data_IF_859402318105
#
_entry.id   IF_859402318105
#
_cell.length_a   1.000
_cell.length_b   1.000
_cell.length_c   1.000
_cell.angle_alpha   90.00
_cell.angle_beta   90.00
_cell.angle_gamma   90.00
#
_symmetry.space_group_name_H-M   'P 1'
#
loop_
_entity.id
_entity.type
_entity.pdbx_description
1 polymer ?
#
# COMPACT_ATOMS: atom_id res chain seq x y z
N UNK A 1 -2.42 -2.52 -53.85
CA UNK A 1 -1.51 -3.11 -52.36
C UNK A 1 -2.11 -2.94 -51.41
N UNK A 2 -2.55 -3.39 -50.13
CA UNK A 2 -3.15 -3.05 -49.28
C UNK A 2 -1.87 -3.04 -48.06
N UNK A 3 -1.54 -2.44 -48.02
CA UNK A 3 -0.14 -3.41 -46.12
C UNK A 3 -1.35 -4.04 -45.71
N UNK A 4 -0.65 -4.95 -44.87
CA UNK A 4 -1.33 -6.14 -44.43
C UNK A 4 -0.73 -6.00 -42.70
N UNK A 5 -0.22 -4.65 -42.35
CA UNK A 5 0.35 -4.49 -40.92
C UNK A 5 -0.67 -3.60 -39.81
N UNK A 6 -1.39 -2.85 -40.41
CA UNK A 6 -3.06 -2.59 -39.47
C UNK A 6 -3.42 -2.42 -38.58
N UNK A 7 -3.42 -3.74 -38.03
CA UNK A 7 -5.06 -4.26 -37.12
C UNK A 7 -4.17 -3.64 -35.69
N UNK A 8 -2.86 -4.70 -35.61
CA UNK A 8 -1.71 -4.84 -34.91
C UNK A 8 -1.43 -3.36 -34.22
N UNK A 9 -1.60 -2.59 -35.08
CA UNK A 9 -0.68 -1.26 -34.67
C UNK A 9 -2.02 -0.27 -34.33
N UNK A 10 -3.03 -0.49 -34.56
CA UNK A 10 -4.48 0.00 -33.61
C UNK A 10 -5.04 -0.44 -32.23
N UNK A 11 -4.08 -1.48 -32.04
CA UNK A 11 -4.56 -2.30 -30.52
C UNK A 11 -3.42 -1.65 -29.47
N UNK A 12 -2.21 -1.67 -30.28
CA UNK A 12 -1.14 -1.06 -29.45
C UNK A 12 -1.03 0.20 -29.29
N UNK A 13 -1.84 1.05 -30.21
CA UNK A 13 -2.05 2.58 -29.98
C UNK A 13 -3.11 2.79 -28.92
N UNK A 14 -4.24 1.81 -28.93
CA UNK A 14 -4.85 2.16 -27.87
C UNK A 14 -4.53 1.59 -26.10
N UNK A 15 -3.79 0.85 -26.67
CA UNK A 15 -3.46 0.01 -25.26
C UNK A 15 -2.44 1.63 -24.64
N UNK A 16 -1.38 2.30 -25.41
CA UNK A 16 -0.94 2.75 -25.12
C UNK A 16 -1.39 4.20 -24.69
N UNK A 17 -2.36 4.82 -25.69
CA UNK A 17 -3.00 5.78 -24.94
C UNK A 17 -4.29 5.29 -23.77
N UNK A 18 -4.59 4.54 -23.51
CA UNK A 18 -4.98 3.79 -22.69
C UNK A 18 -4.36 4.13 -21.02
N UNK A 19 -2.93 3.51 -21.38
CA UNK A 19 -1.77 3.99 -20.56
C UNK A 19 -1.51 4.88 -19.98
N UNK A 20 -1.23 5.75 -21.00
CA UNK A 20 -1.03 7.45 -21.04
C UNK A 20 -2.27 8.20 -20.25
N UNK A 21 -3.12 7.84 -20.48
CA UNK A 21 -4.41 8.42 -19.70
C UNK A 21 -4.25 8.51 -18.15
N UNK A 22 -4.22 6.68 -18.37
CA UNK A 22 -3.99 6.29 -16.44
C UNK A 22 -2.61 7.15 -15.67
N UNK A 23 -1.72 7.16 -16.51
CA UNK A 23 -0.59 7.31 -15.76
C UNK A 23 -0.57 8.68 -15.75
N UNK A 24 -1.12 10.11 -16.75
CA UNK A 24 -1.20 11.23 -16.61
C UNK A 24 -2.37 11.74 -15.46
N UNK A 25 -3.36 11.05 -15.21
CA UNK A 25 -4.57 11.40 -14.15
C UNK A 25 -3.96 10.70 -12.98
N UNK A 26 -3.06 9.80 -13.13
CA UNK A 26 -2.47 9.66 -11.62
C UNK A 26 -1.69 10.37 -10.99
N UNK A 27 -0.57 10.99 -12.13
CA UNK A 27 0.24 11.65 -11.82
C UNK A 27 0.13 12.84 -11.45
N UNK A 28 -1.16 13.61 -12.12
CA UNK A 28 -1.75 15.23 -11.57
C UNK A 28 -2.58 14.91 -10.55
N UNK A 29 -3.25 13.80 -10.26
CA UNK A 29 -3.34 13.65 -8.85
C UNK A 29 -2.45 13.12 -7.69
N UNK A 30 -1.25 13.33 -8.05
CA UNK A 30 -0.39 13.12 -6.94
C UNK A 30 0.75 14.29 -6.97
N UNK A 31 0.69 14.72 -8.02
CA UNK A 31 0.90 15.86 -8.00
C UNK A 31 0.11 17.41 -7.32
N UNK A 32 -1.02 17.14 -7.10
CA UNK A 32 -2.18 17.98 -6.42
C UNK A 32 -2.30 17.52 -5.18
N UNK A 33 -2.41 16.39 -5.19
CA UNK A 33 -2.67 15.90 -3.46
C UNK A 33 -1.34 15.62 -2.72
N UNK A 34 -0.54 15.34 -2.77
CA UNK A 34 0.61 15.74 -2.39
C UNK A 34 1.18 17.00 -1.23
N UNK A 35 1.14 18.07 -2.56
CA UNK A 35 1.47 19.55 -2.10
C UNK A 35 0.31 19.78 -0.97
N UNK A 36 -1.27 19.84 -1.45
CA UNK A 36 -1.91 19.68 -0.96
C UNK A 36 -2.42 18.91 0.56
N UNK A 37 -1.63 18.15 0.67
CA UNK A 37 -1.32 17.37 1.73
C UNK A 37 -0.29 18.10 2.84
N UNK A 38 0.82 18.47 1.88
CA UNK A 38 1.73 19.04 2.67
C UNK A 38 1.63 20.52 2.91
N UNK A 39 0.81 21.28 2.37
CA UNK A 39 0.05 22.49 2.87
C UNK A 39 -0.98 22.60 4.02
N UNK A 40 -1.72 21.43 4.14
CA UNK A 40 -2.54 21.23 5.52
C UNK A 40 -1.69 20.50 6.66
N UNK A 41 -0.65 20.13 6.33
CA UNK A 41 -0.01 19.63 7.52
C UNK A 41 0.65 21.08 8.04
N UNK A 42 1.09 21.77 6.86
CA UNK A 42 1.82 23.38 7.54
C UNK A 42 1.02 23.88 7.78
N UNK A 43 -0.34 24.25 7.82
CA UNK A 43 -1.42 25.04 8.66
C UNK A 43 -1.90 24.56 10.39
N UNK A 44 -1.37 23.14 10.53
CA UNK A 44 -1.55 22.70 11.91
C UNK A 44 -0.54 22.61 12.50
N UNK A 45 0.55 23.45 12.61
CA UNK A 45 1.89 23.26 13.20
C UNK A 45 1.78 24.44 14.06
N UNK A 46 2.32 24.21 15.64
CA UNK A 46 2.14 25.37 16.40
C UNK A 46 3.15 26.51 16.24
N UNK A 47 3.34 27.93 16.17
CA UNK A 47 4.22 28.99 15.37
C UNK A 47 5.43 28.59 16.19
N UNK A 48 6.09 28.58 15.44
CA UNK A 48 8.02 28.33 16.75
C UNK A 48 8.60 27.25 15.87
N UNK A 49 7.56 25.92 15.44
CA UNK A 49 8.29 24.59 14.85
C UNK A 49 8.13 24.49 13.02
N UNK A 50 8.42 25.90 12.24
CA UNK A 50 8.34 25.98 10.95
C UNK A 50 9.31 25.43 10.06
N UNK A 51 10.47 25.42 10.81
CA UNK A 51 11.33 24.76 10.30
C UNK A 51 11.27 23.21 10.23
N UNK A 52 11.09 22.44 11.50
CA UNK A 52 10.66 20.97 11.46
C UNK A 52 9.50 20.68 10.38
N UNK A 53 8.41 21.28 10.17
CA UNK A 53 7.44 21.23 9.77
C UNK A 53 7.67 21.17 8.15
N UNK A 54 8.81 22.17 7.99
CA UNK A 54 9.20 21.71 6.25
C UNK A 54 10.04 20.91 5.98
N UNK A 55 11.30 20.59 6.87
CA UNK A 55 11.77 19.50 6.50
C UNK A 55 10.90 18.07 6.93
N UNK A 56 9.60 18.18 7.83
CA UNK A 56 9.01 17.08 7.50
C UNK A 56 7.94 16.86 6.34
N UNK A 57 7.57 17.67 5.65
CA UNK A 57 7.22 18.04 4.57
C UNK A 57 7.98 17.86 2.98
N UNK A 58 9.06 17.90 3.10
CA UNK A 58 10.41 17.65 2.26
C UNK A 58 10.63 16.11 2.57
N UNK A 59 10.88 15.64 3.40
CA UNK A 59 11.11 14.28 3.67
C UNK A 59 9.81 13.39 3.09
N UNK A 60 8.64 13.83 3.61
CA UNK A 60 7.14 13.27 2.54
C UNK A 60 7.23 13.10 1.23
N UNK A 61 7.72 14.77 0.96
CA UNK A 61 7.63 14.72 -0.60
C UNK A 61 8.71 13.94 -1.64
N UNK A 62 9.94 13.53 -0.61
CA UNK A 62 11.08 13.00 -1.40
C UNK A 62 10.52 11.32 -0.90
N UNK A 63 10.13 10.90 -0.08
CA UNK A 63 9.49 9.37 -0.16
C UNK A 63 8.12 9.09 -0.74
N UNK A 64 7.46 10.28 -1.04
CA UNK A 64 5.93 9.63 -1.68
C UNK A 64 6.26 9.58 -3.53
N UNK A 65 6.96 10.16 -3.82
CA UNK A 65 7.57 9.82 -5.17
C UNK A 65 7.64 9.00 -5.42
N UNK A 66 8.88 7.82 -5.55
CA UNK A 66 8.74 6.40 -5.55
C UNK A 66 7.08 5.45 -5.51
N UNK A 67 6.96 5.94 -4.28
CA UNK A 67 5.48 5.42 -3.77
C UNK A 67 4.20 5.64 -4.70
N UNK A 68 4.50 6.77 -5.08
CA UNK A 68 2.88 7.57 -6.24
C UNK A 68 3.41 6.77 -7.54
N UNK A 69 4.41 6.93 -7.82
CA UNK A 69 4.83 6.07 -8.71
C UNK A 69 4.48 3.94 -9.51
N UNK A 70 5.07 3.96 -7.87
CA UNK A 70 4.51 2.25 -8.24
C UNK A 70 3.38 1.98 -8.12
N UNK A 71 3.05 3.10 -6.75
CA UNK A 71 1.91 2.24 -6.55
C UNK A 71 0.11 2.73 -7.51
N UNK A 72 0.52 4.43 -7.67
CA UNK A 72 -1.02 5.41 -8.46
C UNK A 72 -0.44 5.65 -9.98
N UNK A 73 1.11 5.36 -10.17
CA UNK A 73 1.38 5.82 -11.96
C UNK A 73 1.01 4.45 -12.23
N UNK A 74 1.81 3.45 -12.23
CA UNK A 74 2.26 2.46 -12.29
C UNK A 74 0.38 1.44 -12.74
N UNK A 75 -0.18 1.06 -11.78
CA UNK A 75 -1.72 0.47 -11.67
C UNK A 75 -2.75 1.32 -12.08
N UNK A 76 -2.78 2.58 -12.46
CA UNK A 76 -3.17 3.57 -13.29
C UNK A 76 -3.15 3.37 -14.61
N UNK A 77 -1.71 3.27 -15.15
CA UNK A 77 -1.11 2.57 -16.55
C UNK A 77 -1.83 1.47 -17.08
N UNK A 78 -1.79 0.67 -15.85
CA UNK A 78 -2.13 -0.85 -16.22
C UNK A 78 -3.71 -1.01 -16.27
N UNK A 79 -4.69 -0.31 -15.22
CA UNK A 79 -6.41 -0.31 -15.60
C UNK A 79 -6.37 0.49 -16.62
N UNK A 80 -5.78 1.88 -17.25
CA UNK A 80 -5.64 2.42 -18.10
C UNK A 80 -5.73 1.95 -19.32
N UNK A 81 -4.42 0.79 -19.30
CA UNK A 81 -4.55 0.04 -20.99
C UNK A 81 -5.31 -1.08 -20.82
N UNK A 82 -5.71 -1.61 -19.81
CA UNK A 82 -7.08 -2.69 -19.71
C UNK A 82 -8.21 -1.55 -19.92
N UNK A 83 -8.33 -0.73 -20.05
CA UNK A 83 -9.57 0.05 -20.55
C UNK A 83 -9.51 0.32 -21.71
N UNK A 84 -8.27 0.86 -22.53
CA UNK A 84 -7.36 0.84 -23.56
C UNK A 84 -7.92 -0.16 -24.27
N UNK A 85 -8.25 -1.61 -24.12
CA UNK A 85 -8.15 -2.54 -24.55
C UNK A 85 -9.44 -2.49 -25.37
N UNK A 86 -10.85 -2.59 -24.91
CA UNK A 86 -11.97 -2.96 -25.52
C UNK A 86 -12.49 -1.74 -26.32
N UNK A 87 -11.63 -0.38 -25.82
CA UNK A 87 -12.34 0.84 -27.03
C UNK A 87 -11.16 0.40 -28.13
N UNK A 88 -9.61 -0.25 -28.01
CA UNK A 88 -9.30 -0.59 -29.36
C UNK A 88 -10.36 -1.75 -30.40
N UNK A 89 -10.29 -2.81 -29.62
CA UNK A 89 -11.67 -3.83 -30.14
C UNK A 89 -12.59 -3.10 -30.62
N UNK A 90 -13.32 -2.47 -30.04
CA UNK A 90 -14.76 -1.40 -30.28
C UNK A 90 -14.23 -0.59 -31.74
N UNK A 91 -12.95 0.14 -31.93
CA UNK A 91 -12.66 1.08 -32.50
C UNK A 91 -12.34 -0.14 -34.28
N UNK A 92 -11.49 -1.49 -33.93
CA UNK A 92 -11.17 -2.55 -34.89
C UNK A 92 -12.58 -2.84 -35.74
N UNK A 93 -13.45 -3.16 -34.87
CA UNK A 93 -14.62 -3.73 -35.39
C UNK A 93 -15.25 -2.78 -36.23
N UNK A 94 -15.62 -1.02 -35.71
CA UNK A 94 -16.11 0.08 -36.64
C UNK A 94 -15.44 0.38 -37.51
N UNK A 95 -14.33 0.17 -37.87
CA UNK A 95 -13.58 0.51 -39.22
C UNK A 95 -13.35 2.34 -39.47
N UNK A 96 -13.61 2.05 -41.06
CA UNK A 96 -13.76 3.84 -41.31
C UNK A 96 -14.68 4.71 -41.10
N UNK A 97 -15.76 3.87 -40.12
CA UNK A 97 -16.93 4.44 -39.90
C UNK A 97 -16.22 5.41 -38.22
N UNK A 98 -15.38 5.53 -37.92
CA UNK A 98 -14.83 6.02 -36.60
C UNK A 98 -14.65 7.11 -36.41
N UNK A 99 -15.77 8.30 -36.57
CA UNK A 99 -15.27 9.64 -36.56
C UNK A 99 -14.36 10.40 -35.26
N UNK A 100 -13.52 11.13 -35.14
CA UNK A 100 -12.94 11.32 -33.77
C UNK A 100 -14.40 11.60 -32.69
N UNK A 101 -15.49 12.39 -33.20
CA UNK A 101 -16.27 12.44 -32.01
C UNK A 101 -16.81 10.98 -31.28
N UNK A 102 -17.32 10.32 -32.32
CA UNK A 102 -17.35 8.97 -32.41
C UNK A 102 -16.43 8.19 -31.23
N UNK A 103 -15.53 8.12 -31.71
CA UNK A 103 -14.28 7.66 -30.23
C UNK A 103 -14.13 8.38 -29.47
N UNK A 104 -14.29 9.78 -29.77
CA UNK A 104 -14.43 9.92 -27.96
C UNK A 104 -15.30 9.60 -27.22
N UNK A 105 -16.49 9.70 -28.02
CA UNK A 105 -18.19 8.91 -27.18
C UNK A 105 -18.04 7.04 -26.16
N UNK A 106 -17.06 6.58 -27.39
CA UNK A 106 -16.63 5.08 -27.07
C UNK A 106 -15.91 4.62 -26.01
N UNK A 107 -14.65 5.85 -26.01
CA UNK A 107 -13.80 6.30 -24.58
C UNK A 107 -14.78 6.23 -23.17
N UNK A 108 -15.44 7.30 -23.71
CA UNK A 108 -16.52 8.06 -22.45
C UNK A 108 -17.47 6.69 -21.99
N UNK A 109 -18.23 6.26 -22.99
CA UNK A 109 -19.06 4.83 -22.63
C UNK A 109 -18.36 3.94 -21.75
N UNK A 110 -16.85 3.32 -22.43
CA UNK A 110 -16.35 2.66 -21.02
C UNK A 110 -16.51 2.98 -20.23
N UNK A 111 -15.79 4.41 -19.98
CA UNK A 111 -15.18 4.57 -18.47
C UNK A 111 -16.41 4.85 -17.52
N UNK A 112 -18.03 4.87 -18.04
CA UNK A 112 -19.19 5.05 -17.42
C UNK A 112 -19.67 3.64 -17.16
N UNK A 113 -19.03 2.53 -18.06
CA UNK A 113 -19.43 1.18 -17.85
C UNK A 113 -18.61 0.88 -16.72
N UNK A 114 -17.22 1.27 -16.80
CA UNK A 114 -16.54 0.69 -15.73
C UNK A 114 -16.32 1.43 -14.48
N UNK A 115 -17.36 2.48 -14.37
CA UNK A 115 -17.60 3.36 -12.72
C UNK A 115 -18.54 2.48 -12.18
N UNK A 116 -19.54 2.33 -13.49
CA UNK A 116 -21.09 1.68 -12.67
C UNK A 116 -21.02 -0.05 -12.82
N UNK A 117 -20.28 -0.71 -13.18
CA UNK A 117 -19.99 -1.95 -12.99
C UNK A 117 -19.03 -2.28 -11.57
N UNK A 118 -18.02 -0.80 -11.71
CA UNK A 118 -17.53 -1.18 -10.12
C UNK A 118 -18.50 -0.84 -8.98
N UNK A 119 -19.46 -0.12 -9.02
CA UNK A 119 -20.48 0.52 -8.30
C UNK A 119 -21.55 -0.54 -8.06
N UNK A 120 -22.03 -1.45 -8.92
CA UNK A 120 -22.51 -2.25 -8.71
C UNK A 120 -22.47 -3.74 -8.48
N UNK A 121 -21.42 -3.81 -8.71
CA UNK A 121 -20.52 -5.21 -8.15
C UNK A 121 -20.00 -5.30 -6.71
N UNK A 122 -20.05 -4.03 -6.54
CA UNK A 122 -19.03 -3.49 -5.05
C UNK A 122 -20.08 -3.19 -4.05
N UNK A 123 -20.80 -2.25 -4.46
CA UNK A 123 -21.56 -1.54 -4.19
C UNK A 123 -22.98 -2.55 -2.66
N UNK A 124 -23.85 -2.69 -3.31
CA UNK A 124 -25.31 -3.75 -2.68
C UNK A 124 -25.03 -4.09 -1.38
N UNK A 125 -23.88 -5.61 -1.30
CA UNK A 125 -23.52 -6.06 -0.27
C UNK A 125 -23.07 -5.64 0.85
N UNK A 126 -23.09 -4.19 1.27
CA UNK A 126 -22.02 -3.68 2.21
C UNK A 126 -23.19 -2.94 3.20
N UNK A 127 -24.34 -2.50 2.77
CA UNK A 127 -24.93 -1.56 3.70
C UNK A 127 -26.31 -2.28 4.39
N UNK A 128 -26.45 -3.72 4.11
CA UNK A 128 -27.74 -4.65 4.91
C UNK A 128 -27.18 -5.23 6.73
N UNK A 129 -26.95 -4.55 7.72
CA UNK A 129 -26.37 -5.38 9.01
C UNK A 129 -26.93 -5.86 9.45
N UNK A 130 -28.68 -6.07 8.91
CA UNK A 130 -29.46 -6.98 9.65
C UNK A 130 -29.53 -8.38 9.67
N UNK A 131 -29.19 -8.72 8.56
CA UNK A 131 -28.89 -10.55 8.18
C UNK A 131 -27.66 -10.92 8.18
N UNK A 132 -27.11 -10.95 9.28
CA UNK A 132 -25.48 -11.80 9.78
C UNK A 132 -26.02 -12.67 10.77
N UNK A 133 -25.34 -14.09 10.38
CA UNK A 133 -24.59 -15.16 11.07
C UNK A 133 -23.63 -14.85 11.82
N UNK A 134 -23.42 -15.66 12.95
CA UNK A 134 -21.79 -15.52 13.81
C UNK A 134 -21.00 -15.28 13.42
N UNK A 135 -20.86 -15.73 11.67
CA UNK A 135 -19.30 -15.21 11.03
C UNK A 135 -19.63 -13.80 10.98
N UNK A 136 -19.80 -13.45 10.43
CA UNK A 136 -20.50 -11.79 10.08
C UNK A 136 -19.56 -11.04 11.96
N UNK A 137 -20.95 -11.16 12.78
CA UNK A 137 -20.16 -10.75 13.95
C UNK A 137 -18.60 -11.13 14.68
N UNK A 138 -18.23 -11.76 13.86
CA UNK A 138 -16.49 -12.43 14.36
C UNK A 138 -16.07 -11.59 13.52
N UNK A 139 -16.35 -11.23 12.07
CA UNK A 139 -15.21 -10.52 11.01
C UNK A 139 -15.45 -8.62 12.01
N UNK A 140 -17.14 -8.43 12.25
CA UNK A 140 -17.32 -7.31 12.99
C UNK A 140 -15.76 -7.26 14.37
N UNK A 141 -16.27 -7.86 15.09
CA UNK A 141 -15.02 -8.39 16.37
C UNK A 141 -13.76 -7.86 15.44
N UNK A 142 -13.03 -8.81 14.38
CA UNK A 142 -11.96 -8.62 14.01
C UNK A 142 -11.95 -7.03 13.12
N UNK A 143 -12.95 -6.01 13.12
CA UNK A 143 -12.54 -4.62 12.32
C UNK A 143 -12.75 -3.96 13.63
N UNK A 144 -13.45 -3.77 14.90
CA UNK A 144 -12.43 -3.69 15.65
C UNK A 144 -11.24 -4.07 16.71
N UNK A 145 -11.34 -5.13 16.57
CA UNK A 145 -10.45 -5.64 17.02
C UNK A 145 -8.97 -5.86 16.20
N UNK A 146 -9.50 -6.01 14.93
CA UNK A 146 -8.26 -6.43 14.03
C UNK A 146 -6.65 -5.39 14.22
N UNK A 147 -7.34 -3.96 14.06
CA UNK A 147 -6.35 -3.30 13.93
C UNK A 147 -5.46 -2.92 15.41
N UNK A 148 -6.84 -3.37 15.95
CA UNK A 148 -6.42 -3.82 17.98
C UNK A 148 -5.41 -4.86 17.92
N UNK A 149 -5.63 -5.83 17.18
CA UNK A 149 -4.19 -6.67 17.72
C UNK A 149 -3.47 -6.92 16.50
N UNK A 150 -3.47 -6.45 15.51
CA UNK A 150 -2.24 -5.85 14.73
C UNK A 150 -1.29 -4.95 15.52
N UNK A 151 -2.15 -3.92 15.92
CA UNK A 151 -1.08 -3.07 16.53
C UNK A 151 -1.07 -3.26 18.06
N UNK A 152 -1.75 -4.62 18.91
CA UNK A 152 -0.94 -4.91 20.03
C UNK A 152 0.26 -5.83 19.96
N UNK A 153 0.33 -6.86 18.39
CA UNK A 153 1.46 -7.56 18.08
C UNK A 153 2.68 -6.50 17.77
N UNK A 154 2.60 -5.64 16.71
CA UNK A 154 3.05 -4.53 17.02
C UNK A 154 3.88 -4.07 18.15
N UNK A 155 3.24 -3.57 19.34
CA UNK A 155 3.37 -3.05 20.51
C UNK A 155 4.42 -4.15 21.23
N UNK A 156 3.53 -5.66 21.09
CA UNK A 156 4.32 -6.60 21.66
C UNK A 156 5.64 -7.02 21.43
N UNK A 157 5.95 -6.71 19.82
CA UNK A 157 7.26 -7.44 19.44
C UNK A 157 8.19 -5.81 19.29
N UNK A 158 7.59 -4.68 19.80
CA UNK A 158 8.82 -3.35 19.55
C UNK A 158 8.95 -3.22 21.63
N UNK A 159 8.19 -4.06 21.97
CA UNK A 159 8.65 -3.95 23.66
C UNK A 159 9.85 -5.32 23.80
N UNK A 160 9.43 -6.47 22.91
CA UNK A 160 10.88 -7.74 22.81
C UNK A 160 11.67 -6.41 22.20
N UNK A 161 11.83 -5.82 21.28
CA UNK A 161 12.92 -5.40 20.70
C UNK A 161 13.15 -4.01 21.69
N UNK A 162 12.88 -3.63 22.05
CA UNK A 162 13.23 -2.66 23.03
C UNK A 162 13.97 -3.54 24.51
N UNK A 163 13.91 -4.12 24.62
CA UNK A 163 14.34 -5.32 25.88
C UNK A 163 15.99 -5.73 25.05
N UNK A 164 16.04 -6.19 24.12
CA UNK A 164 17.33 -6.66 23.40
C UNK A 164 17.95 -5.48 23.28
N UNK A 165 17.41 -4.00 23.03
CA UNK A 165 18.11 -2.53 22.80
C UNK A 165 18.89 -2.37 23.90
N UNK A 166 17.63 -2.23 24.97
CA UNK A 166 17.98 -1.04 26.20
C UNK A 166 18.11 -2.01 27.29
N UNK A 167 18.01 -3.10 27.14
CA UNK A 167 18.46 -3.77 28.78
C UNK A 167 19.29 -5.27 28.41
N UNK A 168 18.87 -5.73 27.52
CA UNK A 168 19.71 -7.16 26.93
C UNK A 168 20.67 -7.16 26.09
N UNK A 169 21.39 -6.42 24.84
CA UNK A 169 21.50 -6.49 23.92
C UNK A 169 21.86 -8.45 23.40
N UNK A 170 22.94 -9.10 24.49
CA UNK A 170 23.68 -10.44 24.51
C UNK A 170 22.20 -11.35 24.21
N UNK A 171 21.18 -11.06 24.44
CA UNK A 171 20.28 -11.94 24.39
C UNK A 171 19.93 -11.86 22.71
N UNK A 172 20.07 -10.75 22.14
CA UNK A 172 19.73 -11.23 20.60
C UNK A 172 21.01 -12.34 19.57
N UNK A 173 22.18 -12.12 20.33
CA UNK A 173 22.64 -13.00 20.14
C UNK A 173 22.96 -14.28 20.41
N UNK A 174 22.05 -15.26 21.31
CA UNK A 174 21.61 -16.18 21.74
C UNK A 174 20.39 -16.69 20.81
N UNK A 175 19.58 -15.85 20.41
CA UNK A 175 18.55 -16.15 19.58
C UNK A 175 18.70 -16.33 17.93
N UNK A 176 19.43 -15.15 17.39
CA UNK A 176 20.33 -15.09 16.20
C UNK A 176 21.21 -16.43 15.67
N UNK A 177 21.53 -16.80 14.83
CA UNK A 177 22.58 -16.99 14.40
C UNK A 177 23.03 -15.77 12.77
N UNK A 178 24.24 -15.36 13.13
CA UNK A 178 25.06 -14.76 12.71
C UNK A 178 25.70 -15.26 11.50
N UNK A 179 26.26 -14.91 10.12
CA UNK A 179 26.66 -15.21 9.06
C UNK A 179 28.16 -14.80 9.56
N UNK A 180 28.41 -14.20 10.73
CA UNK A 180 30.00 -13.29 11.55
C UNK A 180 29.85 -14.06 13.03
N UNK A 181 31.44 -14.09 13.22
CA UNK A 181 31.47 -13.99 14.22
C UNK A 181 30.68 -12.95 15.67
N UNK A 182 29.86 -13.98 16.67
CA UNK A 182 29.01 -12.91 17.69
C UNK A 182 30.17 -12.75 19.09
N UNK A 183 30.81 -11.59 18.16
CA UNK A 183 31.54 -11.22 19.54
C UNK A 183 30.84 -9.87 20.50
N UNK A 184 31.56 -9.32 21.51
CA UNK A 184 30.06 -8.36 22.04
C UNK A 184 30.22 -7.19 21.33
N UNK A 185 31.34 -6.75 20.75
CA UNK A 185 31.31 -5.17 19.56
C UNK A 185 30.16 -5.88 18.57
N UNK A 186 29.98 -6.58 17.69
CA UNK A 186 29.29 -7.06 16.11
C UNK A 186 28.34 -7.24 16.84
N UNK A 187 28.26 -7.51 17.97
CA UNK A 187 26.20 -7.85 18.70
C UNK A 187 25.71 -6.32 18.87
N UNK A 188 26.63 -5.76 19.37
CA UNK A 188 26.18 -3.73 19.57
C UNK A 188 26.10 -3.55 18.57
N UNK A 189 27.12 -3.19 17.35
CA UNK A 189 26.77 -2.65 16.13
C UNK A 189 25.37 -3.39 15.53
N UNK A 190 25.20 -4.86 15.59
CA UNK A 190 24.06 -5.25 15.35
C UNK A 190 22.72 -4.72 15.80
N UNK A 191 22.86 -4.40 17.47
CA UNK A 191 21.81 -4.01 18.12
C UNK A 191 21.79 -2.61 18.03
N UNK A 192 23.01 -1.93 17.81
CA UNK A 192 22.18 0.01 17.52
C UNK A 192 21.89 -0.06 16.26
N UNK A 193 22.54 -0.67 14.60
CA UNK A 193 21.65 -0.94 13.84
C UNK A 193 20.56 -1.14 13.71
N UNK A 194 19.96 -2.25 14.60
CA UNK A 194 18.41 -2.60 14.62
C UNK A 194 17.71 -1.83 15.36
N UNK A 195 18.44 -0.47 16.29
CA UNK A 195 17.51 0.33 17.16
C UNK A 195 16.66 1.19 16.52
N UNK A 196 16.62 1.54 15.39
CA UNK A 196 15.49 2.54 14.44
C UNK A 196 14.27 1.57 14.39
N UNK A 197 14.77 0.53 13.43
CA UNK A 197 13.63 -0.30 13.39
C UNK A 197 12.43 -0.92 14.92
N UNK A 198 13.25 -0.67 16.13
CA UNK A 198 12.39 -1.09 17.28
C UNK A 198 11.90 -0.10 17.28
N UNK A 199 12.05 0.97 17.55
CA UNK A 199 11.52 2.11 17.63
C UNK A 199 10.44 2.49 16.45
N UNK A 200 10.71 2.22 15.71
CA UNK A 200 9.78 2.47 14.45
C UNK A 200 8.07 1.40 14.68
N UNK A 201 8.68 0.45 14.99
CA UNK A 201 7.47 -0.70 15.14
C UNK A 201 7.16 -0.11 16.57
N UNK A 202 7.11 0.13 17.64
CA UNK A 202 6.79 1.15 18.72
C UNK A 202 5.59 2.05 18.40
N UNK A 203 6.27 3.16 17.69
CA UNK A 203 5.50 4.44 16.51
C UNK A 203 4.07 3.48 16.11
N UNK A 204 4.35 2.36 15.26
CA UNK A 204 3.70 1.90 14.32
C UNK A 204 2.48 1.16 15.09
N UNK A 205 2.77 0.29 16.17
CA UNK A 205 1.83 -0.21 16.84
C UNK A 205 1.55 0.84 18.05
N UNK A 206 1.45 1.73 18.89
CA UNK A 206 1.12 2.57 19.69
C UNK A 206 -0.11 3.84 18.17
N UNK A 207 0.25 3.64 17.43
CA UNK A 207 -0.37 4.95 16.50
C UNK A 207 -1.80 3.44 15.74
N UNK A 208 -1.12 2.40 15.58
CA UNK A 208 -2.03 1.36 14.84
C UNK A 208 -3.56 1.21 16.19
N UNK A 209 -3.05 1.06 17.71
CA UNK A 209 -3.93 0.97 18.74
C UNK A 209 -4.86 2.12 19.11
N UNK A 210 -3.69 3.03 18.15
CA UNK A 210 -4.85 4.33 18.99
C UNK A 210 -5.76 4.97 17.39
N UNK A 211 -5.35 4.60 16.41
CA UNK A 211 -6.31 4.68 15.03
C UNK A 211 -7.54 3.93 15.18
N UNK A 212 -7.34 2.44 15.64
CA UNK A 212 -8.77 1.33 15.80
C UNK A 212 -9.51 1.73 16.52
N UNK A 213 -9.50 3.39 16.85
CA UNK A 213 -10.76 4.08 17.54
C UNK A 213 -11.30 4.79 16.65
N UNK A 214 -10.90 4.91 15.47
CA UNK A 214 -12.07 5.55 14.11
C UNK A 214 -11.27 4.82 12.96
N UNK A 215 -11.14 3.40 12.55
CA UNK A 215 -10.29 3.06 11.65
C UNK A 215 -10.72 3.55 10.25
N UNK A 216 -12.00 3.76 10.33
CA UNK A 216 -12.27 4.36 8.84
C UNK A 216 -11.35 5.64 7.78
N UNK A 217 -11.58 6.37 9.52
CA UNK A 217 -10.61 7.89 9.34
C UNK A 217 -8.87 7.80 8.83
N UNK A 218 -8.38 6.01 9.13
CA UNK A 218 -7.16 6.03 9.05
C UNK A 218 -6.92 4.88 8.03
N UNK A 219 -7.89 4.49 7.24
CA UNK A 219 -7.60 3.77 6.04
C UNK A 219 -6.08 3.57 5.48
N UNK A 220 -6.01 4.86 5.05
CA UNK A 220 -4.47 5.19 4.34
C UNK A 220 -3.33 4.55 5.41
N UNK A 221 -3.33 4.40 6.34
CA UNK A 221 -2.58 3.97 7.57
C UNK A 221 -2.16 2.80 7.53
N UNK A 222 -3.62 2.01 7.56
CA UNK A 222 -3.98 0.97 6.91
C UNK A 222 -3.08 0.53 5.57
N UNK A 223 -3.19 1.15 4.50
CA UNK A 223 -2.70 0.02 3.90
C UNK A 223 -0.88 1.04 3.68
N UNK A 224 -0.44 1.89 3.92
CA UNK A 224 0.77 2.09 4.88
C UNK A 224 1.18 0.57 5.36
N UNK A 225 0.70 0.32 5.89
CA UNK A 225 1.02 -0.67 7.13
C UNK A 225 1.40 -2.23 6.31
N UNK A 226 0.16 -2.27 5.23
CA UNK A 226 0.28 -3.58 4.53
C UNK A 226 1.46 -3.40 3.38
N UNK A 227 2.09 -2.36 3.16
CA UNK A 227 3.57 -1.79 2.09
C UNK A 227 4.08 -1.96 2.72
N UNK A 228 4.39 -1.27 4.25
CA UNK A 228 5.50 -1.90 4.90
C UNK A 228 6.06 -3.10 5.59
N UNK A 229 4.59 -4.28 5.93
CA UNK A 229 4.74 -5.44 6.24
C UNK A 229 5.37 -6.16 4.81
N UNK A 230 5.11 -5.76 3.70
CA UNK A 230 5.73 -6.56 2.21
C UNK A 230 7.20 -6.02 2.34
N UNK A 231 7.00 -4.64 2.21
CA UNK A 231 8.72 -3.99 2.18
C UNK A 231 9.43 -4.54 3.19
N UNK A 232 9.72 -3.91 4.37
CA UNK A 232 10.44 -3.92 5.40
C UNK A 232 10.07 -5.52 5.87
N UNK A 233 9.13 -6.04 6.22
CA UNK A 233 8.65 -7.29 6.72
C UNK A 233 9.55 -8.60 5.66
N UNK A 234 8.63 -9.14 4.80
CA UNK A 234 8.57 -9.91 3.39
C UNK A 234 9.75 -9.69 2.34
N UNK A 235 10.57 -8.61 2.19
CA UNK A 235 11.32 -8.66 1.37
C UNK A 235 13.25 -8.42 2.35
N UNK A 236 12.72 -7.79 3.20
CA UNK A 236 14.08 -7.67 3.94
C UNK A 236 14.13 -9.17 4.77
N UNK A 237 13.59 -10.03 5.06
CA UNK A 237 13.49 -10.90 5.99
C UNK A 237 14.18 -11.82 4.93
N UNK A 238 13.79 -11.64 3.19
CA UNK A 238 14.05 -12.33 2.12
C UNK A 238 15.86 -11.87 1.54
N UNK A 239 16.28 -10.90 1.98
CA UNK A 239 17.43 -10.03 1.71
C UNK A 239 18.24 -10.76 3.08
N UNK A 240 18.13 -10.56 3.98
CA UNK A 240 18.57 -11.37 5.63
C UNK A 240 18.84 -12.63 5.16
N UNK A 241 17.99 -13.71 4.58
CA UNK A 241 18.22 -14.93 4.19
C UNK A 241 19.57 -15.00 2.86
N UNK A 242 19.06 -14.03 2.39
CA UNK A 242 20.00 -14.20 0.75
C UNK A 242 21.97 -13.74 1.72
N UNK A 243 21.44 -12.85 2.72
CA UNK A 243 22.90 -12.60 3.55
C UNK A 243 23.47 -13.56 4.26
N UNK A 244 23.23 -14.70 4.26
CA UNK A 244 23.51 -15.91 4.94
C UNK A 244 23.00 -15.92 6.91
N UNK A 245 21.91 -15.22 6.92
CA UNK A 245 21.43 -15.38 8.23
C UNK A 245 20.38 -16.93 8.08
N UNK A 246 19.73 -17.18 9.46
CA UNK A 246 19.12 -18.31 9.48
C UNK A 246 18.07 -18.56 8.72
N UNK A 247 17.60 -19.02 7.62
CA UNK A 247 16.68 -19.63 7.07
C UNK A 247 15.06 -19.46 8.04
N UNK A 248 15.28 -20.60 9.24
CA UNK A 248 14.63 -21.05 9.95
C UNK A 248 13.97 -20.07 10.82
N UNK A 249 14.55 -18.89 11.35
CA UNK A 249 13.87 -17.98 12.10
C UNK A 249 12.79 -17.12 11.25
N UNK A 250 13.64 -16.60 9.89
CA UNK A 250 13.16 -15.60 8.92
C UNK A 250 11.92 -16.09 8.59
N UNK A 251 11.89 -17.60 8.02
CA UNK A 251 10.51 -17.82 7.19
C UNK A 251 9.33 -17.51 8.10
N UNK A 252 9.97 -18.21 9.64
CA UNK A 252 8.87 -17.95 10.82
C UNK A 252 7.95 -16.28 10.42
N UNK A 253 8.82 -15.80 10.51
CA UNK A 253 8.86 -14.12 10.72
C UNK A 253 8.18 -14.05 9.09
N UNK A 254 8.46 -14.35 8.10
CA UNK A 254 7.71 -13.96 6.72
C UNK A 254 6.29 -14.51 6.64
N UNK A 255 6.35 -15.60 7.08
CA UNK A 255 4.66 -16.33 7.74
C UNK A 255 3.90 -15.19 8.47
N UNK A 256 4.70 -14.94 9.64
CA UNK A 256 3.90 -13.77 10.22
C UNK A 256 3.41 -12.28 9.53
N UNK A 257 4.05 -12.03 8.74
CA UNK A 257 3.67 -10.38 7.70
C UNK A 257 2.91 -10.51 6.79
N UNK A 258 3.21 -12.23 6.40
CA UNK A 258 2.18 -12.74 5.36
C UNK A 258 0.79 -12.78 6.11
N UNK A 259 0.20 -12.88 7.24
CA UNK A 259 -0.77 -12.99 7.61
C UNK A 259 -0.99 -12.10 8.84
N UNK A 260 -0.01 -10.50 8.59
CA UNK A 260 -0.53 -9.20 8.82
C UNK A 260 -0.84 -8.48 7.61
N UNK A 261 -0.65 -8.65 6.40
CA UNK A 261 -0.82 -8.27 5.29
C UNK A 261 -2.28 -8.57 4.91
N UNK A 262 -2.26 -9.38 4.59
CA UNK A 262 -3.94 -10.33 4.55
C UNK A 262 -4.73 -9.80 4.93
N UNK A 263 -4.44 -9.90 6.81
CA UNK A 263 -5.83 -9.52 7.63
C UNK A 263 -5.94 -8.08 6.99
N UNK A 264 -4.69 -7.20 7.03
CA UNK A 264 -5.15 -5.86 6.80
C UNK A 264 -5.27 -5.63 5.05
N UNK A 265 -4.96 -6.20 4.40
CA UNK A 265 -5.97 -6.01 3.03
C UNK A 265 -7.39 -6.37 3.27
N UNK A 266 -7.90 -7.39 3.73
CA UNK A 266 -9.12 -7.45 3.98
C UNK A 266 -9.86 -6.59 4.73
N UNK A 267 -9.31 -6.22 5.93
CA UNK A 267 -9.74 -5.25 6.38
C UNK A 267 -9.32 -3.79 6.40
N UNK A 268 -8.44 -3.37 5.06
CA UNK A 268 -8.38 -2.09 4.49
C UNK A 268 -9.61 -2.01 3.59
N UNK A 269 -9.95 -3.09 2.58
CA UNK A 269 -10.66 -3.44 1.48
C UNK A 269 -12.23 -2.86 2.30
N UNK A 270 -12.69 -3.68 3.58
CA UNK A 270 -14.03 -3.36 4.25
C UNK A 270 -13.84 -2.03 4.30
N UNK A 271 -12.77 -1.39 4.78
CA UNK A 271 -13.12 -0.02 5.47
C UNK A 271 -13.83 0.79 4.58
N UNK A 272 -12.95 1.15 3.07
CA UNK A 272 -13.23 1.71 2.16
C UNK A 272 -14.48 1.39 1.65
N UNK A 273 -14.53 0.34 2.20
CA UNK A 273 -16.15 -0.28 1.54
C UNK A 273 -17.60 0.18 2.36
N UNK A 274 -17.49 0.52 3.50
CA UNK A 274 -18.28 0.98 5.00
C UNK A 274 -18.07 2.53 5.03
N UNK A 275 -16.92 3.05 4.14
CA UNK A 275 -16.70 4.77 3.96
C UNK A 275 -17.18 5.68 2.72
N UNK A 276 -17.68 4.81 1.67
CA UNK A 276 -18.42 4.92 0.49
C UNK A 276 -19.60 4.64 0.59
#
# INVERSE_FOLDING_TARGET
MRHPSRPLTLIARSLLLGAGAGALLATLYTLLAIPLFGLLLLTNIPAGKALDALLGVGAFAVCAGPFALLVGILPAALIGALAGLPIGLLSLALGEQLTPRRGALIGLGVAVALVASANVLLGPSLLRMEEGSFGRAFLYLCWLGGPSIVGAFYLLLALMNMYFVLINPGAIGAMTQFPFPATPDTIQAFVDGWSPFAFEVLGIGTFMLWAARNPRRYLGAVWLLVWLELLHGVLDDIYLIARGYDAGGYIAFIVIHLLIIVTGVLFGRQGEREAA
#
